data_IF_570879470272
#
_entry.id   IF_570879470272
#
_cell.length_a   1.000
_cell.length_b   1.000
_cell.length_c   1.000
_cell.angle_alpha   90.00
_cell.angle_beta   90.00
_cell.angle_gamma   90.00
#
_symmetry.space_group_name_H-M   'P 1'
#
loop_
_entity.id
_entity.type
_entity.pdbx_description
1 polymer ?
#
# COMPACT_ATOMS: atom_id res chain seq x y z
N UNK A 1 -22.48 43.98 -8.08
CA UNK A 1 -22.16 43.36 -8.80
C UNK A 1 -21.85 41.83 -8.63
N UNK A 2 -21.98 41.12 -7.20
CA UNK A 2 -21.35 39.84 -7.27
C UNK A 2 -22.80 38.71 -6.69
N UNK A 3 -24.12 39.90 -6.67
CA UNK A 3 -25.18 39.26 -6.63
C UNK A 3 -26.10 38.61 -7.58
N UNK A 4 -25.79 39.94 -8.86
CA UNK A 4 -26.26 39.52 -10.49
C UNK A 4 -25.41 38.06 -11.19
N UNK A 5 -24.56 37.95 -10.81
CA UNK A 5 -23.59 36.60 -11.41
C UNK A 5 -23.82 35.73 -10.94
N UNK A 6 -24.38 35.41 -9.53
CA UNK A 6 -25.32 34.62 -8.73
C UNK A 6 -26.79 34.15 -9.80
N UNK A 7 -27.27 35.25 -10.44
CA UNK A 7 -28.76 34.89 -10.53
C UNK A 7 -28.90 34.26 -11.98
N UNK A 8 -27.91 34.38 -12.27
CA UNK A 8 -27.18 34.31 -14.11
C UNK A 8 -27.41 32.69 -14.31
N UNK A 9 -26.61 32.26 -13.09
CA UNK A 9 -26.22 30.88 -13.35
C UNK A 9 -27.18 29.98 -13.19
N UNK A 10 -28.43 30.18 -12.38
CA UNK A 10 -29.47 29.58 -11.63
C UNK A 10 -30.26 29.34 -12.85
N UNK A 11 -30.49 29.95 -13.83
CA UNK A 11 -31.60 29.77 -14.67
C UNK A 11 -30.89 29.23 -15.87
N UNK A 12 -29.45 28.75 -16.01
CA UNK A 12 -29.45 28.21 -16.88
C UNK A 12 -29.89 26.50 -16.87
N UNK A 13 -30.08 26.17 -15.31
CA UNK A 13 -30.45 24.53 -14.80
C UNK A 13 -31.90 24.14 -14.52
N UNK A 14 -32.46 24.30 -16.28
CA UNK A 14 -33.33 23.89 -16.46
C UNK A 14 -33.55 22.03 -15.88
N UNK A 15 -34.86 21.74 -15.64
CA UNK A 15 -34.59 20.35 -15.51
C UNK A 15 -34.37 19.28 -16.77
N UNK A 16 -33.12 19.20 -16.82
CA UNK A 16 -32.85 17.95 -18.06
C UNK A 16 -34.04 17.15 -17.77
N UNK A 17 -34.29 16.91 -19.49
CA UNK A 17 -35.35 16.09 -19.81
C UNK A 17 -35.36 14.76 -18.93
N UNK A 18 -35.90 14.22 -17.82
CA UNK A 18 -35.88 12.86 -17.89
C UNK A 18 -35.80 11.86 -19.02
N UNK A 19 -34.70 11.13 -19.24
CA UNK A 19 -34.58 10.15 -20.05
C UNK A 19 -35.14 9.41 -19.73
N UNK A 20 -36.14 8.58 -20.15
CA UNK A 20 -36.79 7.53 -20.34
C UNK A 20 -35.86 6.34 -20.31
N UNK A 21 -35.77 5.85 -18.92
CA UNK A 21 -35.20 4.08 -19.30
C UNK A 21 -35.49 3.10 -20.09
N UNK A 22 -34.92 2.86 -20.82
CA UNK A 22 -35.13 1.76 -22.22
C UNK A 22 -34.49 0.58 -21.93
N UNK A 23 -35.24 -0.81 -22.03
CA UNK A 23 -34.75 -1.96 -22.30
C UNK A 23 -33.38 -2.03 -23.39
N UNK A 24 -32.66 -3.20 -23.15
CA UNK A 24 -31.64 -3.13 -24.36
C UNK A 24 -32.48 -3.45 -25.63
N UNK A 25 -31.95 -2.84 -26.46
CA UNK A 25 -32.49 -2.84 -28.36
C UNK A 25 -32.47 -3.91 -28.53
N UNK A 26 -31.45 -4.71 -27.96
CA UNK A 26 -30.68 -6.38 -28.44
C UNK A 26 -30.07 -6.94 -27.49
N UNK A 27 -30.02 -8.76 -27.16
CA UNK A 27 -29.49 -9.46 -26.29
C UNK A 27 -28.90 -10.14 -27.22
N UNK A 28 -27.85 -10.26 -27.56
CA UNK A 28 -26.97 -11.40 -28.23
C UNK A 28 -26.63 -12.16 -26.56
N UNK A 29 -26.74 -13.51 -26.92
CA UNK A 29 -25.78 -14.91 -26.25
C UNK A 29 -25.22 -15.72 -26.91
N UNK A 30 -23.68 -15.79 -26.82
CA UNK A 30 -22.71 -16.48 -27.23
C UNK A 30 -22.18 -17.62 -26.55
N UNK A 31 -23.00 -18.32 -25.73
CA UNK A 31 -22.66 -19.53 -24.31
C UNK A 31 -21.80 -20.49 -25.30
N UNK A 32 -20.30 -20.22 -25.57
CA UNK A 32 -20.06 -21.08 -26.03
C UNK A 32 -18.80 -21.97 -25.02
N UNK A 33 -19.04 -21.80 -23.49
CA UNK A 33 -18.38 -22.44 -22.55
C UNK A 33 -19.91 -23.45 -22.26
N UNK A 34 -21.23 -23.33 -21.98
CA UNK A 34 -22.16 -23.79 -22.20
C UNK A 34 -22.39 -23.92 -20.63
N UNK A 35 -22.60 -22.80 -20.04
CA UNK A 35 -22.71 -22.32 -18.71
C UNK A 35 -24.03 -21.35 -18.15
N UNK A 36 -24.28 -20.90 -19.16
CA UNK A 36 -25.05 -19.87 -18.82
C UNK A 36 -26.86 -20.59 -19.25
N UNK A 37 -27.64 -20.48 -18.02
CA UNK A 37 -29.05 -20.34 -17.81
C UNK A 37 -29.68 -19.44 -19.00
N UNK A 38 -29.87 -19.69 -19.66
CA UNK A 38 -31.05 -18.71 -20.71
C UNK A 38 -32.12 -18.50 -20.53
N UNK A 39 -32.50 -19.26 -19.76
CA UNK A 39 -34.35 -19.11 -19.52
C UNK A 39 -33.91 -17.96 -18.42
N UNK A 40 -33.28 -17.92 -17.71
CA UNK A 40 -32.93 -17.56 -16.77
C UNK A 40 -32.06 -16.19 -16.70
N UNK A 41 -31.19 -15.64 -17.62
CA UNK A 41 -30.49 -14.79 -18.22
C UNK A 41 -31.13 -13.69 -19.16
N UNK A 42 -31.90 -14.41 -19.97
CA UNK A 42 -32.58 -13.16 -20.96
C UNK A 42 -33.48 -12.53 -20.48
N UNK A 43 -34.77 -13.05 -19.57
CA UNK A 43 -35.37 -12.00 -18.93
C UNK A 43 -34.62 -10.98 -18.39
N UNK A 44 -33.71 -11.71 -17.55
CA UNK A 44 -33.18 -10.77 -16.40
C UNK A 44 -32.19 -9.72 -16.83
N UNK A 45 -31.53 -9.76 -18.29
CA UNK A 45 -30.85 -8.78 -18.88
C UNK A 45 -32.29 -8.14 -19.75
N UNK A 46 -33.03 -8.48 -20.14
CA UNK A 46 -34.21 -7.68 -20.83
C UNK A 46 -34.78 -6.51 -19.52
N UNK A 47 -34.82 -6.80 -18.62
CA UNK A 47 -35.58 -6.04 -18.05
C UNK A 47 -34.44 -5.23 -16.89
N UNK A 48 -33.42 -4.69 -17.53
CA UNK A 48 -32.16 -3.89 -17.29
C UNK A 48 -32.21 -2.12 -18.21
N UNK A 49 -32.65 -1.81 -17.31
CA UNK A 49 -32.49 -0.36 -18.24
C UNK A 49 -31.71 0.55 -18.66
N UNK A 50 -31.49 0.94 -19.97
CA UNK A 50 -30.37 1.75 -20.08
C UNK A 50 -31.30 2.84 -20.56
N UNK A 51 -30.35 4.15 -20.49
CA UNK A 51 -30.75 5.68 -20.84
C UNK A 51 -30.80 5.97 -22.17
N UNK A 52 -29.82 5.07 -22.83
CA UNK A 52 -29.47 5.10 -23.96
C UNK A 52 -29.81 4.02 -25.13
N UNK A 53 -30.22 3.69 -26.25
CA UNK A 53 -30.43 2.73 -27.08
C UNK A 53 -29.00 1.87 -26.54
N UNK A 54 -29.23 0.77 -25.71
CA UNK A 54 -27.80 -0.10 -25.45
C UNK A 54 -28.38 -1.58 -26.40
N UNK A 55 -26.97 -2.11 -26.99
CA UNK A 55 -27.08 -3.38 -27.31
C UNK A 55 -26.47 -4.21 -26.64
N UNK A 56 -26.70 -5.05 -25.81
CA UNK A 56 -25.89 -6.30 -24.94
C UNK A 56 -25.46 -7.23 -25.56
N UNK A 57 -24.20 -8.07 -25.07
CA UNK A 57 -23.84 -9.30 -25.81
C UNK A 57 -23.00 -9.89 -24.77
N UNK A 58 -23.43 -10.63 -24.80
CA UNK A 58 -22.56 -11.90 -23.53
C UNK A 58 -22.09 -13.03 -24.30
N UNK A 59 -21.23 -12.84 -23.72
CA UNK A 59 -20.09 -14.28 -24.70
C UNK A 59 -19.14 -15.06 -23.93
N UNK A 60 -19.51 -16.45 -23.86
CA UNK A 60 -18.26 -17.40 -22.99
C UNK A 60 -17.62 -18.14 -23.96
N UNK A 61 -16.19 -18.41 -23.30
CA UNK A 61 -15.58 -19.61 -23.71
C UNK A 61 -14.84 -20.54 -22.78
N UNK A 62 -14.14 -21.88 -23.26
CA UNK A 62 -13.47 -22.15 -22.22
C UNK A 62 -12.27 -22.12 -22.91
N UNK A 63 -11.22 -21.09 -22.10
CA UNK A 63 -9.77 -21.23 -22.19
C UNK A 63 -9.21 -21.63 -21.23
N UNK A 64 -7.49 -21.09 -20.96
CA UNK A 64 -6.93 -21.61 -20.09
C UNK A 64 -6.50 -19.88 -18.95
N UNK A 65 -5.88 -20.67 -17.93
CA UNK A 65 -5.40 -18.94 -17.07
C UNK A 65 -4.34 -17.90 -17.53
N UNK A 66 -3.63 -18.70 -19.12
CA UNK A 66 -2.86 -17.96 -19.57
C UNK A 66 -3.48 -17.27 -20.73
N UNK A 67 -4.20 -17.32 -20.92
CA UNK A 67 -5.06 -16.61 -22.22
C UNK A 67 -5.29 -15.19 -22.12
N UNK A 68 -5.23 -14.25 -22.89
CA UNK A 68 -5.74 -12.78 -22.92
C UNK A 68 -7.45 -13.45 -23.48
N UNK A 69 -8.28 -12.82 -22.37
CA UNK A 69 -9.95 -12.55 -22.68
C UNK A 69 -10.08 -11.55 -23.84
N UNK A 70 -9.36 -10.56 -23.64
CA UNK A 70 -9.71 -9.11 -24.23
C UNK A 70 -9.18 -9.29 -26.39
N UNK A 71 -8.29 -10.21 -26.08
CA UNK A 71 -7.78 -10.76 -27.16
C UNK A 71 -8.24 -11.92 -28.04
N UNK A 72 -9.00 -12.70 -26.96
CA UNK A 72 -10.20 -13.60 -27.61
C UNK A 72 -11.51 -13.30 -27.98
N UNK A 73 -12.01 -11.99 -27.01
CA UNK A 73 -13.46 -11.62 -27.33
C UNK A 73 -13.11 -10.55 -28.90
N UNK A 74 -11.72 -9.95 -29.08
CA UNK A 74 -11.85 -9.35 -30.35
C UNK A 74 -11.71 -10.16 -31.66
N UNK A 75 -11.01 -11.28 -31.71
CA UNK A 75 -10.89 -12.60 -32.70
C UNK A 75 -12.34 -13.02 -32.84
N UNK A 76 -13.10 -13.27 -31.77
CA UNK A 76 -14.08 -14.10 -32.02
C UNK A 76 -15.09 -12.95 -32.55
N UNK A 77 -15.25 -11.27 -32.50
CA UNK A 77 -16.11 -10.51 -32.75
C UNK A 77 -15.36 -10.13 -34.24
N UNK A 78 -14.43 -10.40 -34.16
CA UNK A 78 -14.03 -9.97 -36.37
C UNK A 78 -14.57 -11.18 -37.07
N UNK A 79 -14.50 -12.13 -36.68
CA UNK A 79 -14.84 -13.60 -37.01
C UNK A 79 -16.34 -14.14 -37.23
N UNK A 80 -16.92 -13.42 -35.89
CA UNK A 80 -18.59 -13.91 -36.06
C UNK A 80 -19.52 -13.04 -36.24
N UNK A 81 -19.31 -11.78 -35.53
CA UNK A 81 -20.09 -10.63 -35.17
C UNK A 81 -19.27 -9.46 -35.76
N UNK A 82 -18.89 -8.95 -36.65
CA UNK A 82 -18.17 -7.81 -37.84
C UNK A 82 -19.02 -6.78 -37.13
N UNK A 83 -20.43 -6.57 -36.86
CA UNK A 83 -21.04 -5.59 -36.14
C UNK A 83 -21.02 -5.07 -35.08
N UNK A 84 -20.26 -5.77 -34.38
CA UNK A 84 -19.54 -5.30 -33.05
C UNK A 84 -18.07 -4.56 -33.09
N UNK A 85 -17.53 -4.36 -34.56
CA UNK A 85 -17.11 -3.39 -34.29
C UNK A 85 -16.69 -2.13 -35.26
N UNK A 86 -16.33 -1.34 -34.98
CA UNK A 86 -16.48 0.08 -35.87
C UNK A 86 -15.97 0.11 -36.77
N UNK A 87 -16.80 0.79 -37.80
CA UNK A 87 -16.48 1.01 -39.78
C UNK A 87 -15.14 0.89 -40.05
N UNK A 88 -14.70 1.66 -38.94
CA UNK A 88 -12.86 2.01 -39.37
C UNK A 88 -12.47 0.61 -38.90
N UNK A 89 -12.82 -0.44 -38.20
CA UNK A 89 -12.32 -1.52 -37.47
C UNK A 89 -11.20 -1.41 -36.53
N UNK A 90 -11.24 -0.10 -35.92
CA UNK A 90 -10.34 -0.10 -34.61
C UNK A 90 -10.79 -0.09 -33.49
N UNK A 91 -12.38 -0.01 -32.94
CA UNK A 91 -13.38 0.27 -32.11
C UNK A 91 -14.58 -0.59 -31.62
N UNK A 92 -15.01 -0.76 -30.58
CA UNK A 92 -15.96 -1.50 -30.71
C UNK A 92 -17.28 -0.73 -31.45
N UNK A 93 -18.25 -1.24 -31.44
CA UNK A 93 -19.55 -0.67 -32.52
C UNK A 93 -19.74 0.44 -31.33
N UNK A 94 -20.65 1.91 -31.79
CA UNK A 94 -21.19 2.55 -30.98
C UNK A 94 -22.32 1.80 -30.50
N UNK A 95 -23.27 2.33 -28.75
CA UNK A 95 -24.41 1.58 -28.45
C UNK A 95 -23.63 0.09 -28.02
N UNK A 96 -23.20 -0.38 -28.12
CA UNK A 96 -22.82 -1.72 -27.57
C UNK A 96 -21.92 -1.94 -25.99
N UNK A 97 -22.66 -2.75 -25.77
CA UNK A 97 -21.81 -3.50 -24.32
C UNK A 97 -21.93 -4.84 -24.59
N UNK A 98 -20.04 -5.27 -23.92
CA UNK A 98 -20.39 -7.21 -24.14
C UNK A 98 -19.47 -7.42 -22.63
N UNK A 99 -19.90 -8.39 -22.33
CA UNK A 99 -19.68 -8.65 -20.79
C UNK A 99 -18.98 -10.17 -21.38
N UNK A 100 -18.16 -10.81 -21.37
CA UNK A 100 -17.78 -11.80 -21.63
C UNK A 100 -17.23 -12.54 -20.45
N UNK A 101 -16.89 -14.29 -20.49
CA UNK A 101 -16.83 -14.68 -19.18
C UNK A 101 -15.92 -16.27 -19.86
N UNK A 102 -14.56 -16.31 -18.96
CA UNK A 102 -14.27 -18.02 -19.43
C UNK A 102 -14.11 -18.45 -18.03
N UNK A 103 -15.14 -19.17 -17.90
CA UNK A 103 -14.95 -20.25 -16.48
C UNK A 103 -13.97 -21.32 -16.43
N UNK A 104 -12.90 -21.42 -17.11
CA UNK A 104 -12.06 -22.45 -17.18
C UNK A 104 -11.08 -21.59 -17.13
N UNK A 105 -10.51 -21.08 -17.15
CA UNK A 105 -8.94 -19.61 -17.33
C UNK A 105 -10.09 -18.73 -16.14
N UNK A 106 -10.88 -18.74 -15.64
CA UNK A 106 -11.35 -18.11 -14.14
C UNK A 106 -11.35 -16.22 -15.01
N UNK A 107 -11.29 -15.82 -16.05
CA UNK A 107 -11.69 -14.81 -16.77
C UNK A 107 -12.82 -13.86 -16.48
N UNK A 108 -12.85 -12.80 -16.49
CA UNK A 108 -14.34 -11.88 -17.03
C UNK A 108 -13.77 -10.79 -17.05
N UNK A 109 -14.84 -10.21 -18.15
CA UNK A 109 -14.00 -8.78 -19.53
C UNK A 109 -15.37 -8.09 -19.37
N UNK A 110 -14.92 -6.92 -19.76
CA UNK A 110 -16.10 -5.42 -20.08
C UNK A 110 -15.93 -5.07 -21.50
N UNK A 111 -16.41 -4.63 -22.46
CA UNK A 111 -16.07 -4.57 -23.29
C UNK A 111 -17.64 -3.03 -24.03
N UNK A 112 -16.61 -2.11 -25.03
CA UNK A 112 -17.91 -0.88 -25.00
C UNK A 112 -18.04 -0.43 -26.32
N UNK A 113 -18.99 0.07 -26.86
CA UNK A 113 -18.62 1.34 -27.93
C UNK A 113 -18.19 2.60 -26.87
N UNK A 114 -17.55 3.48 -28.14
CA UNK A 114 -16.70 4.87 -27.53
C UNK A 114 -17.92 5.31 -26.79
N UNK A 115 -19.16 5.65 -26.84
CA UNK A 115 -20.34 6.58 -26.96
C UNK A 115 -20.80 5.96 -25.97
N UNK A 116 -20.02 4.35 -25.05
CA UNK A 116 -21.06 3.90 -23.79
C UNK A 116 -19.48 3.81 -22.69
N UNK A 117 -18.54 4.30 -23.12
CA UNK A 117 -16.75 4.16 -22.50
C UNK A 117 -17.02 4.79 -21.02
N UNK A 118 -17.05 3.81 -20.28
CA UNK A 118 -16.60 3.84 -18.76
C UNK A 118 -15.19 4.17 -18.45
N UNK A 119 -14.92 4.91 -16.88
CA UNK A 119 -13.17 4.70 -16.78
C UNK A 119 -12.91 3.57 -16.61
N UNK A 120 -11.57 2.97 -16.34
CA UNK A 120 -10.91 1.55 -16.14
C UNK A 120 -11.26 1.68 -15.11
N UNK A 121 -11.42 2.32 -13.98
CA UNK A 121 -11.56 1.84 -12.66
C UNK A 121 -13.07 1.66 -12.49
N UNK A 122 -13.87 1.95 -13.36
CA UNK A 122 -15.67 1.65 -13.41
C UNK A 122 -15.45 0.47 -13.94
N UNK A 123 -14.83 -0.14 -15.11
CA UNK A 123 -14.87 -1.23 -15.68
C UNK A 123 -14.14 -2.33 -14.67
N UNK A 124 -13.47 -1.90 -13.74
CA UNK A 124 -13.41 -2.91 -12.38
C UNK A 124 -14.01 -3.33 -12.01
N UNK A 125 -14.87 -1.94 -11.51
CA UNK A 125 -16.03 -2.42 -10.81
C UNK A 125 -17.20 -3.23 -11.03
N UNK A 126 -17.68 -3.32 -12.53
CA UNK A 126 -18.36 -3.71 -13.05
C UNK A 126 -18.06 -5.77 -13.12
N UNK A 127 -16.72 -5.54 -13.20
CA UNK A 127 -15.76 -7.06 -13.06
C UNK A 127 -16.10 -7.54 -11.65
N UNK A 128 -16.06 -6.59 -11.08
CA UNK A 128 -15.66 -7.06 -9.14
C UNK A 128 -17.03 -7.72 -8.97
N UNK A 129 -17.99 -6.64 -9.33
CA UNK A 129 -19.46 -7.02 -8.89
C UNK A 129 -20.23 -8.83 -9.38
N UNK A 130 -19.39 -8.89 -9.82
CA UNK A 130 -19.67 -10.34 -10.30
C UNK A 130 -18.63 -11.73 -9.85
N UNK A 131 -17.81 -11.16 -9.27
CA UNK A 131 -16.44 -12.04 -9.16
C UNK A 131 -16.75 -12.94 -7.96
N UNK A 132 -17.76 -12.49 -7.27
CA UNK A 132 -18.10 -13.69 -5.72
C UNK A 132 -19.12 -14.96 -6.73
N UNK A 133 -19.87 -14.49 -7.14
CA UNK A 133 -20.87 -15.53 -7.55
C UNK A 133 -20.22 -16.21 -9.14
N UNK A 134 -19.35 -15.74 -9.67
CA UNK A 134 -18.20 -16.07 -10.42
C UNK A 134 -17.39 -17.60 -9.52
N UNK A 135 -17.18 -17.06 -8.50
CA UNK A 135 -15.81 -18.08 -7.62
C UNK A 135 -16.78 -19.15 -7.24
N UNK A 136 -18.09 -18.97 -6.68
CA UNK A 136 -19.07 -20.25 -6.40
C UNK A 136 -19.84 -20.73 -7.70
N UNK A 137 -19.66 -20.51 -8.82
CA UNK A 137 -19.65 -21.15 -9.98
C UNK A 137 -20.97 -20.98 -10.40
N UNK A 138 -21.65 -19.58 -9.72
CA UNK A 138 -23.18 -19.01 -10.53
C UNK A 138 -22.71 -18.29 -11.53
N UNK A 139 -22.60 -19.07 -12.69
CA UNK A 139 -22.04 -18.61 -13.79
C UNK A 139 -23.29 -17.17 -14.43
N UNK A 140 -24.23 -17.89 -14.01
CA UNK A 140 -25.64 -17.00 -14.61
C UNK A 140 -26.32 -15.60 -14.34
N UNK A 141 -25.83 -15.58 -12.81
CA UNK A 141 -26.20 -15.01 -11.58
C UNK A 141 -25.40 -13.98 -11.70
N UNK A 142 -24.07 -14.08 -11.57
CA UNK A 142 -22.90 -13.64 -12.21
C UNK A 142 -22.73 -12.39 -13.05
N UNK A 143 -23.20 -13.01 -14.16
CA UNK A 143 -23.25 -12.32 -15.46
C UNK A 143 -24.18 -11.55 -15.26
N UNK A 144 -25.42 -11.66 -15.41
CA UNK A 144 -26.84 -10.82 -14.55
C UNK A 144 -26.12 -9.67 -13.07
N UNK A 145 -25.26 -10.05 -12.68
CA UNK A 145 -24.89 -8.73 -11.72
C UNK A 145 -23.78 -7.50 -12.38
N UNK A 146 -23.08 -8.68 -13.06
CA UNK A 146 -21.99 -7.27 -14.14
C UNK A 146 -22.61 -6.33 -15.18
N UNK A 147 -23.55 -7.09 -15.78
CA UNK A 147 -24.53 -6.39 -16.79
C UNK A 147 -25.28 -5.13 -16.12
N UNK A 148 -25.83 -5.71 -14.74
CA UNK A 148 -26.87 -4.50 -13.88
C UNK A 148 -25.51 -3.43 -13.50
N UNK A 149 -24.59 -4.10 -12.75
CA UNK A 149 -23.57 -3.28 -12.60
C UNK A 149 -23.11 -2.03 -14.16
N UNK A 150 -22.70 -2.94 -15.03
CA UNK A 150 -22.58 -1.96 -16.28
C UNK A 150 -23.92 -0.91 -16.60
N UNK A 151 -24.42 -1.19 -16.48
CA UNK A 151 -25.99 -0.33 -16.76
C UNK A 151 -26.10 0.91 -15.88
N UNK A 152 -25.60 0.89 -14.82
CA UNK A 152 -25.87 1.46 -13.65
C UNK A 152 -24.71 3.02 -13.43
N UNK A 153 -23.66 2.34 -14.21
CA UNK A 153 -22.14 3.03 -14.56
C UNK A 153 -22.33 3.82 -16.01
N UNK A 154 -22.94 3.10 -16.69
CA UNK A 154 -23.49 3.78 -18.21
C UNK A 154 -24.13 4.99 -17.92
N UNK A 155 -25.18 4.28 -17.44
CA UNK A 155 -26.28 5.23 -17.18
C UNK A 155 -26.02 6.71 -16.41
N UNK A 156 -25.15 6.62 -15.20
CA UNK A 156 -24.59 7.60 -14.88
C UNK A 156 -24.73 9.34 -15.74
N UNK A 157 -24.98 10.41 -15.13
CA UNK A 157 -25.54 11.37 -16.47
C UNK A 157 -24.32 12.16 -16.82
N UNK A 158 -24.04 12.38 -17.23
CA UNK A 158 -22.39 12.45 -18.25
C UNK A 158 -21.66 14.17 -17.16
N UNK A 159 -22.90 15.15 -16.44
CA UNK A 159 -22.43 15.71 -15.69
C UNK A 159 -22.37 14.91 -13.88
N UNK A 160 -22.56 13.89 -13.47
CA UNK A 160 -21.79 13.32 -12.86
C UNK A 160 -20.47 12.55 -13.21
N UNK A 161 -20.10 12.51 -14.48
CA UNK A 161 -18.52 11.63 -14.93
C UNK A 161 -17.76 12.40 -14.05
N UNK A 162 -16.79 11.72 -13.57
CA UNK A 162 -15.42 12.25 -12.83
C UNK A 162 -14.43 13.30 -14.25
N UNK A 163 -14.82 12.82 -15.37
CA UNK A 163 -14.27 14.00 -16.65
C UNK A 163 -15.20 15.02 -16.63
N UNK A 164 -16.57 15.25 -16.46
CA UNK A 164 -17.19 16.34 -16.82
C UNK A 164 -17.30 17.00 -15.73
N UNK A 165 -17.13 16.52 -14.19
CA UNK A 165 -16.33 17.44 -12.91
C UNK A 165 -15.40 17.83 -12.70
N UNK A 166 -14.13 17.06 -13.61
CA UNK A 166 -13.13 17.99 -14.01
C UNK A 166 -13.13 19.10 -14.82
N UNK A 167 -13.95 18.91 -15.87
CA UNK A 167 -14.36 20.11 -16.94
C UNK A 167 -15.16 20.82 -17.12
N UNK A 168 -16.61 20.67 -16.23
CA UNK A 168 -17.24 21.47 -15.67
C UNK A 168 -16.53 22.27 -14.35
N UNK A 169 -16.02 21.88 -13.56
CA UNK A 169 -14.81 22.26 -12.34
C UNK A 169 -14.43 23.34 -13.14
N UNK A 170 -14.12 23.38 -14.10
CA UNK A 170 -13.33 24.65 -14.89
C UNK A 170 -13.53 25.70 -15.22
N UNK A 171 -15.07 26.16 -15.15
CA UNK A 171 -15.43 26.90 -15.98
C UNK A 171 -16.41 28.03 -14.49
N UNK A 172 -17.17 27.05 -13.69
CA UNK A 172 -17.73 28.06 -12.43
C UNK A 172 -17.42 27.31 -11.54
N UNK A 173 -17.19 26.07 -11.03
CA UNK A 173 -16.40 25.46 -9.94
C UNK A 173 -15.36 25.70 -9.35
N UNK A 174 -14.37 26.28 -10.29
CA UNK A 174 -13.13 26.61 -10.01
C UNK A 174 -12.93 27.50 -9.13
N UNK A 175 -13.60 28.66 -9.37
CA UNK A 175 -13.74 29.50 -8.37
C UNK A 175 -14.27 29.20 -6.76
N UNK A 176 -14.98 28.55 -7.01
CA UNK A 176 -15.54 28.34 -5.43
C UNK A 176 -15.50 26.65 -4.83
N UNK A 177 -15.16 25.84 -5.88
CA UNK A 177 -14.53 24.29 -5.74
C UNK A 177 -13.08 24.26 -5.43
N UNK A 178 -12.64 25.29 -6.00
CA UNK A 178 -11.07 25.77 -5.88
C UNK A 178 -10.70 26.25 -5.05
N UNK A 179 -11.60 27.29 -4.38
CA UNK A 179 -11.33 27.85 -3.11
C UNK A 179 -11.42 26.89 -1.92
N UNK A 180 -12.65 26.32 -1.92
CA UNK A 180 -13.11 25.09 -0.83
C UNK A 180 -11.93 24.28 -1.01
N UNK A 181 -11.13 23.30 -2.18
CA UNK A 181 -10.47 22.57 -1.77
C UNK A 181 -9.11 23.36 -1.24
N UNK A 182 -9.11 24.27 -1.39
CA UNK A 182 -7.60 24.88 -1.16
C UNK A 182 -7.75 25.67 0.14
N UNK A 183 -8.99 25.61 0.71
CA UNK A 183 -8.94 25.91 1.90
C UNK A 183 -8.96 25.03 2.66
N UNK A 184 -9.92 23.62 2.24
CA UNK A 184 -9.36 22.64 2.76
C UNK A 184 -8.12 21.95 2.79
N UNK A 185 -7.49 22.18 1.82
CA UNK A 185 -5.50 21.45 1.95
C UNK A 185 -5.33 22.39 2.59
N UNK A 186 -5.03 24.03 2.82
CA UNK A 186 -4.64 25.05 3.56
C UNK A 186 -4.97 24.33 5.37
N UNK A 187 -6.11 24.15 5.32
CA UNK A 187 -6.40 23.81 7.17
C UNK A 187 -5.79 22.42 7.29
N UNK A 188 -6.10 21.66 6.06
CA UNK A 188 -5.19 20.12 6.74
C UNK A 188 -3.79 20.45 7.05
N UNK A 189 -2.92 20.58 6.34
CA UNK A 189 -1.30 21.81 5.65
C UNK A 189 -1.38 22.41 7.71
N UNK A 190 -2.59 23.36 7.84
CA UNK A 190 -2.03 23.87 9.28
C UNK A 190 -2.01 23.14 10.18
N UNK A 191 -3.05 22.63 10.08
CA UNK A 191 -3.09 21.43 11.36
C UNK A 191 -2.06 19.90 11.19
N UNK A 192 -1.67 19.42 10.50
CA UNK A 192 -0.64 19.00 10.33
C UNK A 192 0.86 19.70 10.85
N UNK A 193 0.96 20.99 10.42
CA UNK A 193 2.17 21.60 11.03
C UNK A 193 2.14 21.83 12.19
N UNK A 194 0.88 22.11 12.75
CA UNK A 194 0.45 22.14 14.31
C UNK A 194 1.28 21.22 14.60
N UNK A 195 0.80 19.59 14.52
CA UNK A 195 0.69 18.80 15.24
C UNK A 195 2.04 18.42 14.98
N UNK A 196 2.89 18.64 13.87
CA UNK A 196 4.54 18.18 14.08
C UNK A 196 5.27 19.42 15.10
N UNK A 197 4.72 20.06 15.09
CA UNK A 197 5.44 21.27 15.91
C UNK A 197 5.30 20.89 17.27
N UNK A 198 4.31 20.46 17.57
CA UNK A 198 4.05 20.44 19.07
C UNK A 198 4.68 19.29 19.73
N UNK A 199 4.45 18.20 18.86
CA UNK A 199 5.68 17.07 18.92
C UNK A 199 7.07 17.10 19.18
N UNK A 200 7.54 18.13 18.06
CA UNK A 200 8.69 18.40 18.15
C UNK A 200 9.62 19.17 19.37
N UNK A 201 8.17 20.08 19.38
CA UNK A 201 8.34 20.93 21.04
C UNK A 201 8.45 19.97 22.38
N UNK A 202 7.72 19.19 22.32
CA UNK A 202 7.94 18.12 23.55
C UNK A 202 9.28 17.41 23.87
N UNK A 203 9.92 16.84 22.77
CA UNK A 203 11.17 16.23 22.65
C UNK A 203 11.96 17.13 22.60
N UNK A 204 12.32 18.16 21.69
CA UNK A 204 13.11 19.22 21.73
C UNK A 204 13.20 19.94 23.28
N UNK A 205 12.33 19.98 24.17
CA UNK A 205 12.13 20.89 25.65
C UNK A 205 12.88 19.69 26.61
N UNK A 206 12.39 18.49 26.44
CA UNK A 206 13.00 17.57 27.02
C UNK A 206 14.91 17.60 26.54
N UNK A 207 15.14 17.44 25.74
CA UNK A 207 16.68 17.44 25.50
C UNK A 207 16.94 18.36 26.14
N UNK A 208 16.17 20.01 26.09
CA UNK A 208 17.22 21.23 26.58
C UNK A 208 17.06 20.92 28.04
N UNK A 209 16.25 20.30 28.41
CA UNK A 209 16.07 20.44 30.16
C UNK A 209 17.61 19.46 30.66
N UNK A 210 17.72 18.14 29.57
CA UNK A 210 18.43 17.29 30.28
C UNK A 210 19.68 17.44 29.74
N UNK A 211 20.20 18.19 28.90
CA UNK A 211 21.70 18.99 27.78
C UNK A 211 22.50 18.56 28.94
N UNK A 212 22.94 19.10 30.22
CA UNK A 212 23.72 19.08 31.07
C UNK A 212 23.75 17.43 31.95
N UNK A 213 22.85 16.18 31.82
CA UNK A 213 23.06 15.39 32.02
C UNK A 213 23.38 14.31 31.44
N UNK A 214 22.91 14.73 29.94
CA UNK A 214 23.52 14.06 28.30
C UNK A 214 25.00 14.76 28.24
N UNK A 215 25.36 15.64 28.64
CA UNK A 215 26.96 15.56 28.90
C UNK A 215 27.76 14.93 30.19
N UNK A 216 27.08 14.87 31.10
CA UNK A 216 27.62 14.11 32.20
C UNK A 216 27.62 12.67 31.52
N UNK A 217 26.71 12.31 31.10
CA UNK A 217 26.32 10.63 30.74
C UNK A 217 27.45 10.23 30.05
N UNK A 218 27.50 11.32 28.86
CA UNK A 218 28.87 10.92 27.87
C UNK A 218 30.06 11.10 28.34
N UNK A 219 30.14 12.04 29.13
CA UNK A 219 31.48 11.93 30.09
C UNK A 219 32.41 10.69 30.96
N UNK A 220 31.02 9.77 31.23
CA UNK A 220 30.88 8.88 31.86
C UNK A 220 31.55 7.47 31.01
N UNK A 221 30.64 7.31 30.05
CA UNK A 221 30.97 6.39 28.70
C UNK A 221 32.74 5.43 29.06
N UNK A 222 32.71 4.10 28.79
CA UNK A 222 34.27 3.84 28.54
C UNK A 222 34.45 4.00 27.07
N UNK A 223 35.64 4.70 26.36
CA UNK A 223 35.67 5.03 25.50
C UNK A 223 36.45 3.48 24.86
N UNK A 224 37.02 2.69 25.67
CA UNK A 224 37.75 1.29 25.59
C UNK A 224 36.54 0.49 25.32
N UNK A 225 35.34 0.20 25.33
CA UNK A 225 34.46 -0.43 24.68
C UNK A 225 33.73 0.33 23.17
N UNK A 226 33.52 -1.01 22.19
CA UNK A 226 33.07 -0.75 20.85
C UNK A 226 31.77 0.30 20.98
N UNK A 227 31.09 -0.41 21.71
CA UNK A 227 29.48 0.15 21.76
C UNK A 227 29.84 1.75 22.13
N UNK A 228 30.62 2.06 23.56
CA UNK A 228 30.63 3.20 24.01
C UNK A 228 31.34 4.06 23.22
N UNK A 229 32.71 4.16 22.16
CA UNK A 229 33.58 4.76 21.34
C UNK A 229 32.51 5.15 20.52
N UNK A 230 31.71 4.06 19.57
CA UNK A 230 30.58 5.01 18.49
C UNK A 230 29.36 5.48 18.86
N UNK A 231 28.87 5.35 20.04
CA UNK A 231 27.88 6.16 21.08
C UNK A 231 28.55 7.45 21.10
N UNK A 232 29.88 7.26 21.70
CA UNK A 232 30.61 9.10 21.53
C UNK A 232 30.90 9.36 20.39
N UNK A 233 31.52 8.68 19.43
CA UNK A 233 31.07 9.67 18.37
C UNK A 233 30.42 10.24 17.64
N UNK A 234 29.30 10.14 17.97
CA UNK A 234 27.69 10.06 17.37
C UNK A 234 27.23 11.80 18.16
N UNK A 235 27.86 11.58 20.02
CA UNK A 235 27.65 12.52 20.73
C UNK A 235 28.20 13.58 19.99
N UNK A 236 29.59 13.83 20.03
CA UNK A 236 30.41 15.05 19.48
C UNK A 236 29.62 15.57 18.52
N UNK A 237 28.90 15.41 17.63
CA UNK A 237 27.91 16.16 16.55
C UNK A 237 26.78 16.60 17.18
N UNK A 238 26.20 16.22 18.35
CA UNK A 238 25.63 16.54 19.07
C UNK A 238 24.39 17.89 19.32
N UNK A 239 25.61 18.36 19.73
CA UNK A 239 25.68 20.00 20.26
C UNK A 239 25.40 20.97 19.21
N UNK A 240 26.07 19.99 17.73
CA UNK A 240 25.89 20.91 16.27
C UNK A 240 24.66 20.65 15.27
N UNK A 241 24.00 19.71 16.04
CA UNK A 241 22.43 19.20 15.92
C UNK A 241 21.71 19.76 16.81
N UNK A 242 21.99 20.12 17.99
CA UNK A 242 21.21 20.57 18.65
C UNK A 242 20.81 22.43 18.35
N UNK A 243 21.97 22.82 18.06
CA UNK A 243 22.09 24.22 17.61
C UNK A 243 21.33 24.47 16.33
N UNK A 244 21.18 22.89 15.19
CA UNK A 244 20.45 22.95 14.20
C UNK A 244 19.09 22.90 14.27
N UNK A 245 18.67 22.11 15.43
CA UNK A 245 17.16 21.58 15.92
C UNK A 245 16.47 23.53 16.56
N UNK A 246 18.01 23.95 16.87
CA UNK A 246 17.47 25.39 17.81
C UNK A 246 17.16 26.48 16.29
N UNK A 247 17.64 26.39 15.70
CA UNK A 247 17.61 27.31 14.17
C UNK A 247 16.39 26.90 13.78
N UNK A 248 16.08 25.71 13.68
CA UNK A 248 14.35 25.31 12.83
C UNK A 248 13.63 25.28 14.14
N UNK A 249 13.47 25.27 15.76
CA UNK A 249 12.32 26.03 16.38
C UNK A 249 12.39 27.26 16.13
N UNK A 250 13.28 27.86 16.30
CA UNK A 250 13.40 29.79 16.17
C UNK A 250 12.64 29.98 14.36
N UNK A 251 12.71 29.18 13.41
CA UNK A 251 11.94 29.38 12.43
C UNK A 251 10.60 29.19 12.47
N UNK A 252 10.20 27.84 12.80
CA UNK A 252 8.91 27.32 13.03
C UNK A 252 7.72 28.45 13.82
N UNK A 253 8.59 29.06 15.09
CA UNK A 253 8.03 29.83 15.42
C UNK A 253 7.92 31.40 15.18
N UNK A 254 8.79 31.86 14.59
CA UNK A 254 8.49 32.74 13.66
C UNK A 254 6.98 32.69 12.47
N UNK A 255 6.55 31.55 12.11
CA UNK A 255 5.70 31.42 11.39
C UNK A 255 4.15 31.93 11.74
N UNK A 256 3.74 33.03 11.15
CA UNK A 256 2.29 33.54 10.93
C UNK A 256 1.35 32.72 11.31
N UNK A 257 0.07 32.41 11.10
CA UNK A 257 -0.84 31.87 11.56
C UNK A 257 -1.47 31.80 10.04
N UNK A 258 -1.20 32.81 8.82
CA UNK A 258 -1.31 32.21 7.82
C UNK A 258 -0.05 32.00 6.69
N UNK A 259 0.99 31.70 7.38
CA UNK A 259 2.26 30.61 6.81
C UNK A 259 1.77 29.53 6.68
N UNK A 260 1.50 29.10 8.39
CA UNK A 260 1.21 27.52 8.93
C UNK A 260 0.62 26.87 7.98
N UNK A 261 -0.52 27.49 6.98
CA UNK A 261 -1.29 26.53 5.62
C UNK A 261 -0.38 26.42 4.82
N UNK A 262 0.73 26.39 4.34
CA UNK A 262 1.61 26.83 2.91
C UNK A 262 1.93 25.48 3.14
N UNK A 263 2.29 24.43 2.26
CA UNK A 263 3.41 23.06 2.15
C UNK A 263 4.34 23.50 2.49
N UNK A 264 5.41 24.38 1.98
CA UNK A 264 6.93 24.68 2.67
C UNK A 264 6.76 24.82 4.46
N UNK A 265 5.89 25.37 5.22
CA UNK A 265 5.51 25.50 6.60
C UNK A 265 5.53 24.02 7.34
N UNK A 266 4.97 23.39 6.19
CA UNK A 266 4.95 21.95 6.65
C UNK A 266 6.04 20.78 6.88
N UNK A 267 6.81 21.62 5.63
CA UNK A 267 8.01 21.11 5.11
C UNK A 267 9.13 21.32 6.44
N UNK A 268 8.93 22.66 7.11
CA UNK A 268 10.10 23.58 7.98
C UNK A 268 9.59 22.25 9.14
N UNK A 269 8.44 22.38 9.66
CA UNK A 269 7.53 21.62 10.93
C UNK A 269 8.13 20.06 10.91
N UNK A 270 7.98 19.35 9.86
CA UNK A 270 9.08 18.19 9.67
C UNK A 270 9.96 18.08 9.45
N UNK A 271 10.88 18.77 9.11
CA UNK A 271 12.35 19.00 9.75
C UNK A 271 12.83 19.16 10.74
N UNK A 272 12.12 19.98 11.72
CA UNK A 272 12.11 20.44 13.23
C UNK A 272 11.57 18.94 13.91
N UNK A 273 10.50 18.39 13.41
CA UNK A 273 10.04 17.35 14.13
C UNK A 273 11.39 15.97 14.07
N UNK A 274 11.94 16.11 12.68
CA UNK A 274 12.73 14.63 12.57
C UNK A 274 14.13 15.32 13.10
N UNK A 275 14.33 16.46 13.17
CA UNK A 275 15.79 16.64 14.08
C UNK A 275 15.36 16.65 15.41
N UNK A 276 14.22 17.28 16.29
CA UNK A 276 14.29 17.55 17.79
C UNK A 276 14.10 15.61 18.19
N UNK A 277 13.28 14.71 17.30
CA UNK A 277 13.38 13.54 17.84
C UNK A 277 14.60 12.76 17.51
N UNK A 278 15.51 13.26 16.57
CA UNK A 278 17.19 12.16 16.44
C UNK A 278 17.46 13.10 17.40
N UNK A 279 17.82 14.13 18.40
CA UNK A 279 18.76 14.34 19.21
C UNK A 279 18.10 13.61 20.68
N UNK A 280 16.38 13.38 20.62
CA UNK A 280 16.09 12.97 21.98
C UNK A 280 16.17 11.46 21.94
N UNK A 281 16.34 10.90 20.87
CA UNK A 281 16.67 9.34 20.91
C UNK A 281 18.38 8.85 20.71
N UNK A 282 18.94 9.99 20.63
CA UNK A 282 20.18 9.86 20.61
C UNK A 282 21.17 10.83 22.56
N UNK A 283 19.89 11.24 23.40
CA UNK A 283 19.80 11.32 24.77
C UNK A 283 19.85 10.29 25.31
N UNK A 284 18.62 9.61 24.74
CA UNK A 284 18.16 8.14 25.18
C UNK A 284 19.59 7.17 25.20
N UNK A 285 20.03 7.24 23.89
CA UNK A 285 20.97 5.87 23.35
C UNK A 285 22.04 6.42 24.83
N UNK A 286 22.35 7.71 24.95
CA UNK A 286 23.72 8.34 25.51
C UNK A 286 23.50 7.44 26.84
N UNK A 287 22.42 7.98 27.68
CA UNK A 287 21.85 7.56 29.13
C UNK A 287 21.87 5.96 29.31
N UNK A 288 21.65 5.15 27.96
CA UNK A 288 20.95 3.68 28.41
C UNK A 288 22.90 3.28 28.18
N UNK A 289 23.37 3.47 27.58
CA UNK A 289 24.92 3.41 27.12
C UNK A 289 25.76 3.91 28.74
N UNK A 290 25.48 4.51 28.98
CA UNK A 290 26.29 4.69 30.25
C UNK A 290 25.46 4.23 31.24
N UNK A 291 24.19 3.59 31.68
CA UNK A 291 23.20 3.38 32.75
C UNK A 291 24.38 1.60 32.26
N UNK A 292 24.25 1.64 30.80
CA UNK A 292 24.43 -0.81 30.69
C UNK A 292 25.86 -0.69 30.70
N UNK A 293 26.41 0.30 30.33
CA UNK A 293 27.94 -0.10 30.34
C UNK A 293 28.67 -0.22 31.73
N UNK A 294 28.47 0.73 32.19
CA UNK A 294 28.71 1.31 33.43
C UNK A 294 28.16 0.08 34.95
N UNK A 295 26.84 -0.37 34.28
CA UNK A 295 26.01 -1.00 35.40
C UNK A 295 25.92 -0.12 36.60
N UNK A 296 25.55 1.16 36.08
CA UNK A 296 25.11 2.22 36.78
C UNK A 296 23.26 2.38 36.92
N UNK A 297 22.40 3.14 37.64
CA UNK A 297 21.49 2.74 38.62
C UNK A 297 20.66 2.73 36.69
N UNK A 298 19.48 2.31 36.70
CA UNK A 298 18.77 1.77 35.51
C UNK A 298 19.73 1.54 34.51
N UNK A 299 20.62 0.39 34.70
CA UNK A 299 21.31 -0.59 34.08
C UNK A 299 19.88 -1.83 33.14
N UNK A 300 19.15 -2.20 34.12
CA UNK A 300 18.49 -3.19 34.02
C UNK A 300 16.82 -2.98 32.88
N UNK A 301 16.83 -1.44 33.51
CA UNK A 301 15.98 -1.12 31.91
C UNK A 301 16.25 -0.47 30.89
N UNK A 302 17.24 0.35 30.75
CA UNK A 302 18.32 -0.38 29.82
C UNK A 302 18.76 -1.48 28.36
N UNK A 303 18.93 -2.37 29.50
CA UNK A 303 19.29 -3.64 29.16
C UNK A 303 17.28 -3.91 28.67
N UNK A 304 16.47 -4.13 29.15
CA UNK A 304 15.26 -4.35 28.70
C UNK A 304 14.70 -3.78 27.63
N UNK A 305 15.34 -2.65 27.43
CA UNK A 305 15.04 -1.65 26.10
C UNK A 305 15.76 -2.57 24.63
N UNK A 306 16.96 -2.45 24.93
CA UNK A 306 17.16 -3.70 23.60
C UNK A 306 17.10 -4.72 23.42
N UNK A 307 17.14 -5.71 24.49
CA UNK A 307 15.83 -6.69 24.22
C UNK A 307 14.46 -6.56 23.74
N UNK A 308 13.49 -5.59 23.56
CA UNK A 308 12.24 -5.46 23.35
C UNK A 308 12.07 -5.52 21.74
N UNK A 309 12.48 -5.11 20.59
CA UNK A 309 12.85 -5.28 19.50
C UNK A 309 12.91 -6.74 19.01
N UNK A 310 13.88 -7.83 19.68
CA UNK A 310 13.89 -8.97 19.45
C UNK A 310 12.68 -9.87 19.82
N UNK A 311 12.56 -9.37 21.02
CA UNK A 311 10.91 -10.25 22.03
C UNK A 311 9.84 -9.93 21.26
N UNK A 312 9.90 -8.99 20.33
CA UNK A 312 8.52 -8.53 19.39
C UNK A 312 8.86 -9.21 18.15
N UNK A 313 10.19 -9.40 17.48
CA UNK A 313 9.97 -10.50 16.32
C UNK A 313 9.60 -11.88 16.74
N UNK A 314 10.42 -12.45 18.24
CA UNK A 314 10.13 -13.82 18.47
C UNK A 314 8.87 -13.98 18.64
N UNK A 315 7.93 -13.33 19.37
CA UNK A 315 6.71 -13.01 19.11
C UNK A 315 5.92 -13.15 17.84
N UNK A 316 6.38 -12.62 17.04
CA UNK A 316 6.14 -12.37 15.70
C UNK A 316 5.75 -14.08 15.06
N UNK A 317 6.54 -14.83 15.28
CA UNK A 317 7.45 -15.96 14.02
C UNK A 317 5.99 -16.46 14.09
N UNK A 318 5.05 -17.06 15.05
CA UNK A 318 3.73 -18.00 15.01
C UNK A 318 2.90 -16.71 13.59
N UNK A 319 2.72 -15.86 13.60
CA UNK A 319 1.73 -15.18 13.51
C UNK A 319 2.36 -14.62 11.81
N UNK A 320 3.44 -14.64 11.75
CA UNK A 320 4.01 -14.71 10.19
C UNK A 320 4.33 -15.72 9.14
N UNK A 321 4.71 -17.39 10.13
CA UNK A 321 4.58 -18.91 9.92
C UNK A 321 2.71 -19.03 9.24
N UNK A 322 2.35 -18.66 9.88
CA UNK A 322 0.41 -18.94 10.14
C UNK A 322 0.08 -18.16 8.53
N UNK A 323 0.76 -17.27 8.14
CA UNK A 323 0.88 -16.17 6.83
C UNK A 323 1.83 -17.15 5.51
N UNK A 324 2.38 -18.00 6.22
CA UNK A 324 3.44 -17.94 4.64
C UNK A 324 3.33 -19.40 3.44
N UNK A 325 1.80 -18.86 2.85
CA UNK A 325 1.56 -19.78 1.95
C UNK A 325 1.27 -20.77 1.88
N UNK A 326 1.28 -21.63 2.78
CA UNK A 326 1.84 -23.20 3.16
C UNK A 326 2.72 -23.77 3.20
N UNK A 327 3.78 -22.89 3.39
CA UNK A 327 5.29 -23.28 3.64
C UNK A 327 5.75 -22.96 5.41
N UNK A 328 4.46 -22.75 6.29
CA UNK A 328 4.24 -22.88 7.94
C UNK A 328 4.68 -24.30 8.44
N UNK A 329 4.73 -25.40 7.81
CA UNK A 329 4.97 -26.73 7.65
C UNK A 329 6.73 -27.35 7.42
N UNK A 330 7.17 -26.30 7.00
CA UNK A 330 8.31 -26.47 6.50
C UNK A 330 9.51 -26.65 7.14
N UNK A 331 11.04 -27.41 6.80
CA UNK A 331 11.73 -27.60 7.85
C UNK A 331 12.74 -26.07 7.91
N UNK A 332 12.59 -24.89 7.18
CA UNK A 332 12.57 -23.78 7.80
C UNK A 332 11.87 -22.91 8.87
N UNK A 333 10.49 -23.36 8.82
CA UNK A 333 9.87 -22.76 9.18
C UNK A 333 10.34 -23.85 11.25
N UNK A 334 10.23 -25.12 10.62
CA UNK A 334 10.72 -25.83 12.12
C UNK A 334 11.71 -24.97 12.65
N UNK A 335 12.85 -24.41 11.82
CA UNK A 335 13.96 -24.22 12.47
C UNK A 335 13.64 -22.66 13.33
N UNK A 336 13.03 -22.20 12.53
CA UNK A 336 12.74 -20.95 13.21
C UNK A 336 12.16 -20.37 14.71
N UNK A 337 10.80 -21.78 14.58
CA UNK A 337 10.28 -22.26 15.77
C UNK A 337 11.37 -22.81 17.31
N UNK A 338 12.48 -23.58 16.85
CA UNK A 338 13.39 -23.89 17.52
C UNK A 338 14.24 -23.16 17.61
N UNK A 339 14.57 -22.17 16.71
CA UNK A 339 15.40 -21.15 17.35
C UNK A 339 14.73 -19.62 18.43
N UNK A 340 13.45 -19.48 18.47
CA UNK A 340 12.23 -18.38 18.78
C UNK A 340 12.54 -19.21 20.50
N UNK A 341 11.86 -20.73 21.06
CA UNK A 341 12.28 -21.40 21.74
C UNK A 341 14.00 -21.46 22.76
N UNK A 342 15.22 -21.49 21.92
CA UNK A 342 16.34 -21.41 22.46
C UNK A 342 16.54 -19.72 22.61
N UNK A 343 15.98 -19.10 22.15
CA UNK A 343 16.50 -17.64 22.17
C UNK A 343 16.20 -17.17 23.42
N UNK A 344 14.52 -17.18 23.45
CA UNK A 344 14.16 -17.00 24.51
C UNK A 344 14.55 -17.26 26.04
N UNK A 345 14.74 -18.98 26.45
CA UNK A 345 15.29 -19.37 27.34
C UNK A 345 17.18 -18.64 27.37
N UNK A 346 17.74 -18.40 26.08
CA UNK A 346 19.14 -17.77 26.22
C UNK A 346 18.98 -16.19 26.74
N UNK A 347 17.71 -15.26 26.29
CA UNK A 347 17.78 -14.14 26.93
C UNK A 347 17.27 -14.02 28.39
N UNK A 348 16.74 -15.02 28.94
CA UNK A 348 16.60 -15.13 30.30
C UNK A 348 17.84 -15.30 31.15
N UNK A 349 18.52 -16.10 30.27
CA UNK A 349 20.14 -16.14 30.58
C UNK A 349 20.90 -15.35 30.47
N UNK A 350 21.07 -14.03 29.85
CA UNK A 350 22.02 -13.43 29.62
C UNK A 350 21.42 -12.12 30.58
N UNK A 351 20.03 -12.11 30.75
CA UNK A 351 19.98 -11.51 31.97
C UNK A 351 20.13 -11.55 32.97
N UNK A 352 20.18 -13.05 33.66
CA UNK A 352 20.55 -13.58 34.51
C UNK A 352 21.99 -13.59 34.51
N UNK A 353 22.89 -14.26 33.91
CA UNK A 353 24.36 -13.59 33.73
C UNK A 353 25.13 -12.28 33.54
N UNK A 354 24.27 -11.23 33.07
CA UNK A 354 24.99 -9.82 33.50
C UNK A 354 24.11 -9.11 35.04
N UNK A 355 23.38 -9.65 35.81
CA UNK A 355 22.85 -8.91 36.81
C UNK A 355 23.91 -9.88 38.04
N UNK A 356 24.29 -10.68 37.74
CA UNK A 356 25.57 -11.78 38.46
C UNK A 356 27.01 -11.24 38.35
N UNK A 357 26.89 -10.65 37.10
CA UNK A 357 28.04 -10.16 36.55
C UNK A 357 29.28 -10.96 35.87
N UNK A 358 28.29 -12.19 35.70
CA UNK A 358 29.60 -13.53 34.70
C UNK A 358 29.64 -12.73 33.43
N UNK A 359 28.71 -12.09 32.88
CA UNK A 359 29.15 -11.62 31.50
C UNK A 359 29.45 -10.12 31.88
N UNK A 360 30.05 -9.23 30.89
CA UNK A 360 30.29 -7.82 30.75
C UNK A 360 28.80 -7.57 29.95
N UNK A 361 28.75 -6.32 29.93
CA UNK A 361 27.39 -5.98 28.86
C UNK A 361 27.83 -5.77 27.87
N UNK A 362 29.09 -5.55 27.14
CA UNK A 362 29.49 -5.86 25.71
C UNK A 362 29.14 -7.30 25.52
N UNK A 363 29.80 -7.82 26.56
CA UNK A 363 29.34 -9.70 25.74
C UNK A 363 27.19 -9.87 25.80
N UNK A 364 27.09 -9.54 26.42
CA UNK A 364 25.51 -9.22 26.46
C UNK A 364 24.90 -8.95 24.88
N UNK A 365 25.36 -7.62 24.75
CA UNK A 365 25.00 -6.67 23.38
C UNK A 365 25.83 -7.78 22.02
N UNK A 366 26.99 -8.19 22.09
CA UNK A 366 27.25 -9.31 21.44
C UNK A 366 26.83 -10.53 20.99
N UNK A 367 26.22 -10.56 22.25
CA UNK A 367 25.19 -12.19 22.59
C UNK A 367 23.81 -11.85 21.68
N UNK A 368 23.55 -10.57 22.05
CA UNK A 368 21.96 -10.16 21.28
C UNK A 368 22.06 -10.22 19.78
N UNK A 369 23.29 -9.43 19.25
CA UNK A 369 23.63 -9.13 17.67
C UNK A 369 24.04 -10.75 17.35
N UNK A 370 24.52 -11.46 17.71
CA UNK A 370 24.26 -12.34 17.06
C UNK A 370 23.12 -13.41 16.96
N UNK A 371 22.56 -13.18 18.10
CA UNK A 371 20.98 -13.82 18.06
C UNK A 371 20.19 -13.43 16.59
N UNK A 372 20.67 -11.64 16.81
CA UNK A 372 19.56 -11.28 15.62
C UNK A 372 19.78 -11.67 14.45
N UNK A 373 21.30 -11.48 14.17
CA UNK A 373 21.87 -11.90 12.50
C UNK A 373 21.51 -13.44 12.32
N UNK A 374 21.68 -14.27 13.08
CA UNK A 374 21.09 -15.78 13.09
C UNK A 374 19.21 -15.46 12.65
N UNK A 375 18.81 -14.83 13.55
CA UNK A 375 17.17 -14.83 12.99
C UNK A 375 17.08 -14.34 11.65
N UNK A 376 17.95 -13.09 11.53
CA UNK A 376 17.99 -12.67 9.56
C UNK A 376 17.93 -13.70 8.84
N UNK A 377 19.24 -14.77 8.99
CA UNK A 377 19.50 -15.63 8.14
C UNK A 377 18.27 -16.89 7.90
N UNK A 378 17.79 -16.88 9.02
CA UNK A 378 16.42 -18.20 9.30
C UNK A 378 15.27 -17.15 8.21
N UNK A 379 14.66 -16.21 8.79
CA UNK A 379 14.25 -14.85 8.13
C UNK A 379 14.38 -15.34 6.07
N UNK A 380 15.54 -15.05 6.08
CA UNK A 380 15.59 -14.67 4.45
C UNK A 380 16.03 -16.50 3.82
N UNK A 381 15.90 -17.21 4.64
CA UNK A 381 15.99 -19.01 4.22
C UNK A 381 14.37 -19.38 3.97
N UNK A 382 13.84 -18.81 5.33
CA UNK A 382 12.33 -19.30 4.65
C UNK A 382 11.75 -18.15 3.71
N UNK A 383 12.12 -17.15 3.38
CA UNK A 383 11.59 -16.51 2.82
C UNK A 383 12.20 -16.95 0.94
N UNK A 384 13.38 -17.36 0.79
CA UNK A 384 13.54 -18.21 -0.14
C UNK A 384 12.51 -19.52 -0.74
N UNK A 385 12.47 -20.10 0.20
CA UNK A 385 11.31 -21.72 1.09
C UNK A 385 9.75 -20.96 0.24
N UNK A 386 9.64 -19.42 0.79
CA UNK A 386 7.89 -19.51 0.42
C UNK A 386 8.16 -19.06 -1.08
N UNK A 387 9.05 -18.51 -1.62
CA UNK A 387 9.17 -18.02 -3.26
C UNK A 387 9.26 -19.00 -3.49
N UNK A 388 10.16 -20.28 -3.20
CA UNK A 388 10.19 -21.62 -4.19
C UNK A 388 8.74 -22.25 -4.32
N UNK A 389 7.98 -22.25 -3.08
CA UNK A 389 6.80 -22.87 -2.98
C UNK A 389 5.65 -21.90 -3.93
N UNK A 390 5.88 -20.61 -3.82
CA UNK A 390 4.82 -20.24 -4.52
C UNK A 390 4.67 -19.57 -6.07
N UNK A 391 6.04 -19.02 -6.55
CA UNK A 391 6.63 -18.84 -7.94
C UNK A 391 6.35 -19.46 -8.32
N UNK A 392 5.92 -19.39 -9.49
CA UNK A 392 5.64 -20.47 -11.15
C UNK A 392 7.22 -20.85 -11.79
N UNK A 393 7.39 -19.58 -11.67
CA UNK A 393 8.49 -19.42 -13.02
C UNK A 393 9.84 -18.22 -12.44
N UNK A 394 10.92 -17.96 -13.09
CA UNK A 394 11.95 -16.77 -12.80
C UNK A 394 11.51 -15.85 -12.46
N UNK A 395 10.77 -15.50 -12.97
CA UNK A 395 10.36 -13.83 -13.19
C UNK A 395 9.21 -13.53 -11.94
N UNK A 396 8.49 -14.56 -11.68
CA UNK A 396 7.48 -14.19 -10.15
C UNK A 396 8.58 -14.54 -9.11
N UNK A 397 9.77 -14.83 -9.47
CA UNK A 397 10.49 -15.45 -7.88
C UNK A 397 11.45 -14.02 -8.18
N UNK A 398 11.94 -13.49 -8.75
CA UNK A 398 12.38 -12.48 -8.82
C UNK A 398 11.47 -10.95 -8.18
N UNK A 399 10.54 -11.15 -8.93
CA UNK A 399 9.61 -9.80 -8.48
C UNK A 399 9.10 -9.93 -6.95
N UNK A 400 8.86 -11.18 -6.17
CA UNK A 400 9.11 -11.00 -4.57
C UNK A 400 10.09 -11.21 -3.86
N UNK A 401 11.44 -11.54 -4.72
CA UNK A 401 12.43 -11.06 -4.04
C UNK A 401 12.94 -9.51 -3.92
N UNK A 402 12.58 -8.61 -5.01
CA UNK A 402 12.53 -6.85 -4.72
C UNK A 402 11.38 -7.12 -3.60
N UNK A 403 10.07 -7.02 -3.64
CA UNK A 403 9.50 -6.58 -3.13
C UNK A 403 9.76 -7.31 -1.19
N UNK A 404 10.44 -7.81 -1.04
CA UNK A 404 11.17 -8.23 -0.06
C UNK A 404 12.13 -7.05 0.14
N UNK A 405 13.10 -7.00 -0.20
CA UNK A 405 14.07 -6.16 -0.33
C UNK A 405 13.40 -4.42 -0.10
N UNK A 406 12.39 -4.56 -1.04
CA UNK A 406 11.48 -3.05 -0.83
C UNK A 406 11.01 -3.04 0.80
N UNK A 407 10.23 -4.05 1.20
CA UNK A 407 9.90 -4.19 2.61
C UNK A 407 11.28 -3.66 3.59
N UNK A 408 12.08 -4.25 3.37
CA UNK A 408 13.28 -4.38 4.36
C UNK A 408 13.66 -2.94 4.49
N UNK A 409 13.95 -2.21 3.14
CA UNK A 409 14.06 -0.87 3.03
C UNK A 409 13.39 0.37 3.31
N UNK A 410 11.58 -0.34 2.95
CA UNK A 410 10.85 0.67 3.95
C UNK A 410 10.71 0.96 5.49
N UNK A 411 10.90 -0.81 6.21
CA UNK A 411 11.23 -0.86 7.82
C UNK A 411 12.30 -0.18 8.06
N UNK A 412 13.31 0.05 7.34
CA UNK A 412 14.84 0.68 7.85
C UNK A 412 14.31 2.27 7.98
N UNK A 413 13.78 2.44 7.13
CA UNK A 413 12.97 4.35 6.78
C UNK A 413 12.13 4.77 8.26
N UNK A 414 11.05 3.80 8.44
CA UNK A 414 10.01 3.97 9.41
C UNK A 414 11.01 3.98 10.65
N UNK A 415 11.80 2.67 11.11
CA UNK A 415 12.66 2.67 12.12
C UNK A 415 13.45 3.65 12.29
N UNK A 416 13.93 4.53 11.69
CA UNK A 416 14.93 5.53 11.65
C UNK A 416 13.62 6.98 11.93
N UNK A 417 12.43 6.95 11.69
CA UNK A 417 11.52 7.94 11.86
C UNK A 417 10.96 7.66 13.16
N UNK A 418 10.90 6.97 13.75
CA UNK A 418 10.35 6.22 15.17
C UNK A 418 10.88 6.69 16.08
N UNK A 419 12.54 6.62 15.57
CA UNK A 419 13.28 7.13 17.04
C UNK A 419 13.67 6.70 17.88
N UNK A 420 13.25 5.05 17.91
CA UNK A 420 13.84 4.11 18.90
C UNK A 420 14.95 3.66 19.53
N UNK A 421 14.98 4.45 20.91
CA UNK A 421 16.91 4.53 21.33
C UNK A 421 16.95 3.09 21.41
N UNK A 422 18.16 2.79 20.83
CA UNK A 422 18.97 1.84 21.09
C UNK A 422 20.74 1.83 20.65
N UNK A 423 21.43 1.26 21.54
CA UNK A 423 22.54 1.12 21.17
C UNK A 423 23.06 -0.12 20.48
N UNK A 424 22.93 -0.57 20.10
CA UNK A 424 22.40 -2.06 19.16
C UNK A 424 22.40 -1.42 17.73
N UNK A 425 21.22 -0.67 17.53
CA UNK A 425 20.59 -0.37 16.27
C UNK A 425 21.44 0.72 16.22
N UNK A 426 22.31 1.83 17.08
CA UNK A 426 23.19 2.76 16.55
C UNK A 426 24.85 2.33 16.14
N UNK A 427 25.21 1.32 16.93
CA UNK A 427 26.80 0.71 16.28
C UNK A 427 26.31 -0.05 15.30
N UNK A 428 25.08 -0.45 14.75
CA UNK A 428 24.68 -1.69 13.77
C UNK A 428 23.14 -1.06 13.65
N UNK A 429 23.44 -0.35 12.27
CA UNK A 429 21.75 0.31 11.38
C UNK A 429 20.98 -1.14 11.00
N UNK A 430 19.87 -0.40 11.43
CA UNK A 430 19.01 -1.42 11.35
C UNK A 430 18.81 -2.27 9.78
N UNK A 431 19.23 -1.57 9.16
CA UNK A 431 19.17 -2.75 7.46
C UNK A 431 20.32 -4.09 7.90
N UNK A 432 20.97 -3.85 8.61
CA UNK A 432 21.68 -5.35 8.95
C UNK A 432 20.83 -6.55 9.46
N UNK A 433 19.65 -6.04 10.31
CA UNK A 433 18.55 -7.39 10.28
C UNK A 433 17.16 -7.37 9.57
N UNK A 434 17.20 -8.34 8.82
CA UNK A 434 15.83 -8.77 8.36
C UNK A 434 14.75 -9.44 9.28
N UNK A 435 13.92 -8.06 9.88
CA UNK A 435 12.53 -8.66 10.74
C UNK A 435 11.48 -9.30 10.44
N UNK A 436 10.83 -9.85 11.35
CA UNK A 436 9.51 -10.48 10.57
C UNK A 436 8.39 -9.52 10.07
N UNK A 437 8.34 -8.20 10.87
CA UNK A 437 7.55 -7.33 9.96
C UNK A 437 8.20 -7.01 8.54
N UNK A 438 9.14 -7.12 8.13
CA UNK A 438 10.12 -7.12 6.48
C UNK A 438 9.56 -8.29 6.05
N UNK A 439 9.86 -8.96 6.46
CA UNK A 439 9.57 -10.71 6.11
C UNK A 439 7.85 -10.35 5.66
N UNK A 440 6.67 -10.41 6.54
CA UNK A 440 5.98 -10.51 6.60
C UNK A 440 4.97 -9.62 5.55
N UNK A 441 5.54 -8.23 5.33
CA UNK A 441 5.00 -7.23 4.23
C UNK A 441 5.63 -7.25 3.32
N UNK A 442 7.10 -8.22 2.85
CA UNK A 442 7.53 -8.47 1.49
C UNK A 442 7.08 -8.96 1.07
N UNK A 443 6.65 -10.74 1.90
CA UNK A 443 5.84 -11.89 1.28
C UNK A 443 4.50 -10.99 0.86
N UNK A 444 4.06 -10.37 1.47
CA UNK A 444 2.11 -10.07 1.26
C UNK A 444 2.40 -8.97 0.40
N UNK A 445 3.40 -8.52 0.25
CA UNK A 445 3.52 -7.49 -1.13
C UNK A 445 3.56 -7.79 -2.66
N UNK A 446 5.06 -9.09 -2.31
CA UNK A 446 4.82 -9.99 -3.11
C UNK A 446 3.97 -10.73 -3.39
N UNK A 447 3.59 -11.87 -3.00
CA UNK A 447 2.04 -12.23 -3.56
C UNK A 447 1.26 -11.41 -4.26
N UNK A 448 0.66 -10.01 -3.70
CA UNK A 448 0.19 -9.42 -4.27
C UNK A 448 0.49 -8.96 -5.43
N UNK A 449 1.67 -8.51 -6.05
CA UNK A 449 2.41 -8.13 -7.07
C UNK A 449 2.66 -9.71 -7.57
N UNK A 450 2.73 -10.94 -8.07
CA UNK A 450 2.74 -11.94 -8.69
C UNK A 450 1.26 -12.22 -8.95
N UNK A 451 0.15 -12.22 -7.80
CA UNK A 451 -0.87 -12.31 -8.54
C UNK A 451 -1.83 -11.28 -9.19
N UNK A 452 -1.41 -10.04 -9.07
CA UNK A 452 -1.73 -8.99 -10.33
C UNK A 452 -1.28 -9.29 -11.70
N UNK A 453 0.15 -9.97 -11.36
CA UNK A 453 0.82 -10.17 -13.31
C UNK A 453 0.34 -10.91 -13.64
N UNK A 454 -0.19 -12.51 -12.45
CA UNK A 454 -1.20 -13.18 -12.96
C UNK A 454 -2.46 -13.53 -13.73
N UNK A 455 -2.71 -12.81 -13.06
CA UNK A 455 -4.65 -11.93 -13.50
C UNK A 455 -4.75 -10.59 -13.27
N UNK A 456 -3.70 -9.76 -13.21
CA UNK A 456 -4.15 -8.26 -13.67
C UNK A 456 -5.31 -7.76 -14.20
N UNK A 457 -6.16 -6.88 -14.57
CA UNK A 457 -6.09 -6.05 -15.49
C UNK A 457 -5.56 -5.97 -16.28
N UNK A 458 -6.20 -6.90 -17.76
CA UNK A 458 -5.43 -6.51 -18.92
C UNK A 458 -6.12 -5.72 -19.86
N UNK A 459 -5.75 -4.41 -20.28
CA UNK A 459 -6.31 -3.62 -21.43
C UNK A 459 -6.26 -3.63 -22.44
N UNK A 460 -4.53 -4.20 -22.76
CA UNK A 460 -4.03 -4.62 -24.31
C UNK A 460 -5.08 -6.20 -24.98
N UNK A 461 -4.75 -5.85 -25.98
CA UNK A 461 -6.00 -6.68 -27.18
C UNK A 461 -4.78 -7.73 -27.54
N UNK A 462 -3.73 -7.96 -26.85
CA UNK A 462 -2.10 -8.36 -28.01
C UNK A 462 -1.83 -8.58 -29.00
N UNK A 463 -1.18 -9.32 -29.64
CA UNK A 463 -0.12 -9.14 -30.87
C UNK A 463 -1.45 -8.76 -32.41
N UNK A 464 -2.63 -9.78 -32.05
CA UNK A 464 -3.75 -9.88 -33.27
C UNK A 464 -4.78 -8.41 -32.99
N UNK A 465 -4.55 -7.25 -32.06
CA UNK A 465 -4.65 -6.54 -31.69
C UNK A 465 -4.70 -4.92 -32.73
N UNK A 466 -3.76 -5.32 -33.19
CA UNK A 466 -3.05 -4.61 -34.23
C UNK A 466 -3.07 -2.77 -34.26
N UNK A 467 -3.98 -1.91 -34.35
CA UNK A 467 -3.96 -0.86 -34.39
C UNK A 467 -5.37 -0.46 -33.28
N UNK A 468 -6.10 -1.66 -33.35
CA UNK A 468 -7.34 -1.43 -32.37
C UNK A 468 -7.57 -0.93 -30.93
N UNK A 469 -7.90 0.00 -30.41
CA UNK A 469 -7.95 1.06 -29.34
C UNK A 469 -9.12 0.83 -28.68
N UNK A 470 -10.15 0.39 -28.67
CA UNK A 470 -11.42 -0.43 -28.57
C UNK A 470 -11.17 -0.16 -26.96
N UNK A 471 -12.36 0.42 -26.03
CA UNK A 471 -12.51 0.15 -24.69
C UNK A 471 -12.99 -1.43 -24.32
N UNK A 472 -12.13 -1.85 -23.00
CA UNK A 472 -12.10 -3.10 -22.80
C UNK A 472 -11.16 -3.40 -22.16
N UNK A 473 -11.51 -3.88 -20.91
CA UNK A 473 -10.57 -4.89 -19.40
C UNK A 473 -11.26 -5.82 -19.60
N UNK A 474 -10.24 -6.77 -18.88
CA UNK A 474 -10.57 -8.36 -18.09
C UNK A 474 -9.68 -8.09 -16.99
N UNK A 475 -10.13 -8.67 -15.90
CA UNK A 475 -9.28 -9.33 -14.99
C UNK A 475 -9.61 -10.94 -14.40
N UNK A 476 -9.28 -11.64 -14.18
CA UNK A 476 -9.48 -12.87 -12.98
C UNK A 476 -10.39 -12.65 -12.19
N UNK A 477 -11.07 -13.59 -11.71
CA UNK A 477 -11.94 -13.94 -10.53
C UNK A 477 -11.47 -15.29 -9.46
#
# INVERSE_FOLDING_TARGET
MLLFVIGLAALLIGPAPAALAVPPTDVVVEDRAGVLDRNSLLPAVRGIDFYEPTKVAVYTYNGTAADNLNEEVLRFARAQHPEWISADGQKWADGLFIFALDPVGRHVGTYMGEDRKVSLEQRSEIQDASKELLRDAQWTDGTIAGIRRGAELINQPWYRSTAFLATAGTAVGVTAAGAGTWLLVRWRTRVGARREIARADEDYAEVSMDLQVTELNAGTIPDSSRYGSTVLEKHRTFLSRYNTATGLSNQVHALTKRQLGRQSSLALARRFADAAAELDALDDVIADTNALLNRASGWAAAWDRQLAPFRADLAGIEGMLAKSHGEGSSATAAALRSFRDRSQREMERWTADLSEGAISPETALDRLRDARTELSELLKSHADTVIAGYARNGREAELMRKKMEEAQAGTARRQRRSYEPSILGTVYPSYYFFSVPSFTTGVSSGVSSVSSARGGSTTGYGGSGGSFSGSGSSSSF
#
